data_IF_484790183158
#
_entry.id   IF_484790183158
#
_cell.length_a   1.000
_cell.length_b   1.000
_cell.length_c   1.000
_cell.angle_alpha   90.00
_cell.angle_beta   90.00
_cell.angle_gamma   90.00
#
_symmetry.space_group_name_H-M   'P 1'
#
loop_
_entity.id
_entity.type
_entity.pdbx_description
1 polymer ?
#
# COMPACT_ATOMS: atom_id res chain seq x y z
N UNK A 1 -12.52 -6.02 12.20
CA UNK A 1 -12.69 -6.30 13.35
C UNK A 1 -12.84 -4.70 14.68
N UNK A 2 -13.45 -5.02 15.75
CA UNK A 2 -13.31 -4.01 16.49
C UNK A 2 -13.32 -4.28 17.65
N UNK A 3 -11.75 -3.78 18.30
CA UNK A 3 -11.42 -3.72 19.69
C UNK A 3 -12.14 -4.32 21.00
N UNK A 4 -11.86 -5.55 21.62
CA UNK A 4 -12.97 -6.05 22.62
C UNK A 4 -12.67 -5.17 23.99
N UNK A 5 -11.35 -4.15 24.08
CA UNK A 5 -11.49 -2.94 25.01
C UNK A 5 -10.34 -1.98 24.24
N UNK A 6 -10.50 -0.84 25.18
CA UNK A 6 -9.46 0.38 24.56
C UNK A 6 -9.99 1.16 23.41
N UNK A 7 -9.53 2.01 23.07
CA UNK A 7 -9.41 3.30 22.50
C UNK A 7 -8.62 3.19 20.82
N UNK A 8 -8.86 3.50 19.50
CA UNK A 8 -8.81 3.60 18.32
C UNK A 8 -8.77 4.49 17.42
N UNK A 9 -7.53 4.87 17.44
CA UNK A 9 -8.08 7.15 17.22
C UNK A 9 -6.93 6.65 15.64
N UNK A 10 -7.82 7.24 14.85
CA UNK A 10 -7.19 7.34 13.03
C UNK A 10 -7.11 8.91 12.83
N UNK A 11 -5.90 9.86 12.39
CA UNK A 11 -6.30 11.47 12.18
C UNK A 11 -7.27 11.82 13.08
N UNK A 12 -6.44 11.74 15.05
CA UNK A 12 -7.52 12.05 16.06
C UNK A 12 -9.03 11.53 15.83
N UNK A 13 -9.60 11.08 15.25
CA UNK A 13 -11.09 10.66 15.10
C UNK A 13 -10.26 9.42 16.05
N UNK A 14 -11.93 9.22 16.81
CA UNK A 14 -12.22 8.01 17.57
C UNK A 14 -12.80 6.96 16.73
N UNK A 15 -12.23 5.97 15.98
CA UNK A 15 -12.79 5.03 14.64
C UNK A 15 -13.50 4.20 15.59
N UNK A 16 -13.16 3.96 17.03
CA UNK A 16 -13.84 2.54 18.09
C UNK A 16 -15.27 2.79 18.38
N UNK A 17 -15.57 4.14 17.97
CA UNK A 17 -17.28 4.38 18.07
C UNK A 17 -17.94 4.70 16.57
N UNK A 18 -17.32 4.04 15.73
CA UNK A 18 -18.14 4.61 14.39
C UNK A 18 -18.68 3.19 13.66
N UNK A 19 -19.73 3.27 13.41
CA UNK A 19 -20.53 1.88 13.04
C UNK A 19 -21.18 2.08 11.21
N UNK A 20 -21.29 1.01 11.14
CA UNK A 20 -21.70 0.54 10.10
C UNK A 20 -20.86 1.54 8.65
N UNK A 21 -21.61 1.68 7.86
CA UNK A 21 -21.26 3.23 6.61
C UNK A 21 -19.87 3.68 7.09
N UNK A 22 -19.90 4.22 7.78
CA UNK A 22 -19.04 5.41 8.37
C UNK A 22 -17.90 5.06 8.33
N UNK A 23 -17.26 3.20 9.26
CA UNK A 23 -16.07 2.38 9.07
C UNK A 23 -15.71 2.46 7.79
N UNK A 24 -16.71 2.00 6.51
CA UNK A 24 -16.29 1.55 5.06
C UNK A 24 -15.59 3.16 4.46
N UNK A 25 -16.60 4.69 4.67
CA UNK A 25 -15.66 5.57 4.19
C UNK A 25 -14.64 5.88 5.14
N UNK A 26 -14.23 5.59 6.35
CA UNK A 26 -12.86 5.62 7.02
C UNK A 26 -11.77 4.92 6.34
N UNK A 27 -12.33 3.72 6.20
CA UNK A 27 -11.45 2.58 5.27
C UNK A 27 -10.80 3.04 3.95
N UNK A 28 -12.28 3.33 3.00
CA UNK A 28 -11.83 4.12 2.01
C UNK A 28 -10.73 5.28 1.89
N UNK A 29 -11.26 6.41 2.84
CA UNK A 29 -10.43 7.40 2.56
C UNK A 29 -9.15 7.16 2.75
N UNK A 30 -8.68 6.93 4.48
CA UNK A 30 -7.86 7.02 5.48
C UNK A 30 -7.18 5.95 5.44
N UNK A 31 -6.76 4.86 4.54
CA UNK A 31 -6.40 3.36 4.71
C UNK A 31 -6.24 2.96 2.90
N UNK A 32 -4.90 3.41 2.75
CA UNK A 32 -4.93 2.10 1.55
C UNK A 32 -4.09 0.40 1.59
N UNK A 33 -4.38 -0.06 1.15
CA UNK A 33 -4.25 -1.51 1.17
C UNK A 33 -3.24 -2.24 -0.01
N UNK A 34 -2.41 -2.56 0.32
CA UNK A 34 -1.44 -3.47 -0.48
C UNK A 34 -1.23 -5.00 0.22
N UNK A 35 -1.50 -5.91 -1.08
CA UNK A 35 -1.56 -7.20 -0.58
C UNK A 35 -0.48 -8.03 -1.43
N UNK A 36 -0.02 -9.32 -1.05
CA UNK A 36 0.63 -9.97 -1.51
C UNK A 36 -0.05 -10.71 -2.56
N UNK A 37 -1.12 -10.81 -2.57
CA UNK A 37 -1.48 -11.37 -3.89
C UNK A 37 -2.13 -10.48 -5.01
N UNK A 38 -1.89 -8.65 -4.92
CA UNK A 38 -2.67 -8.23 -5.95
C UNK A 38 -3.28 -7.48 -5.36
N UNK A 39 -4.62 -8.74 -5.37
CA UNK A 39 -6.00 -8.58 -5.75
C UNK A 39 -6.75 -7.64 -6.39
N UNK A 40 -6.22 -7.41 -7.52
CA UNK A 40 -6.98 -6.60 -8.89
C UNK A 40 -7.93 -7.06 -9.30
N UNK A 41 -8.84 -6.63 -9.82
CA UNK A 41 -10.28 -6.73 -10.70
C UNK A 41 -9.66 -7.33 -11.80
N UNK A 42 -9.72 -8.79 -12.14
CA UNK A 42 -9.49 -9.10 -13.23
C UNK A 42 -9.47 -8.67 -14.98
N UNK A 43 -11.07 -8.45 -14.81
CA UNK A 43 -11.93 -7.98 -15.64
C UNK A 43 -11.47 -6.17 -16.05
N UNK A 44 -11.14 -5.63 -15.12
CA UNK A 44 -10.74 -4.50 -15.53
C UNK A 44 -9.36 -4.20 -15.66
N UNK A 45 -9.15 -2.96 -16.82
CA UNK A 45 -8.06 -2.01 -17.15
C UNK A 45 -7.16 -1.75 -15.98
N UNK A 46 -5.84 -1.84 -15.66
CA UNK A 46 -4.92 -0.83 -14.55
C UNK A 46 -5.54 0.36 -14.08
N UNK A 47 -5.78 1.16 -15.48
CA UNK A 47 -6.41 2.54 -15.19
C UNK A 47 -8.00 1.93 -14.05
N UNK A 48 -8.92 1.42 -14.57
CA UNK A 48 -10.00 1.34 -13.87
C UNK A 48 -9.80 0.25 -12.34
N UNK A 49 -9.00 0.07 -12.38
CA UNK A 49 -8.63 -0.34 -10.75
C UNK A 49 -8.08 0.37 -9.94
N UNK A 50 -7.13 1.12 -10.58
CA UNK A 50 -6.91 2.99 -9.52
C UNK A 50 -8.14 3.60 -9.27
N UNK A 51 -8.98 3.79 -10.88
CA UNK A 51 -10.17 4.67 -10.43
C UNK A 51 -10.97 4.25 -9.28
N UNK A 52 -11.06 2.85 -9.27
CA UNK A 52 -12.17 2.43 -8.60
C UNK A 52 -12.32 2.96 -6.65
N UNK A 53 -11.32 3.27 -5.92
CA UNK A 53 -11.81 3.82 -4.43
C UNK A 53 -12.08 5.04 -5.02
N UNK A 54 -11.80 5.84 -5.67
CA UNK A 54 -12.61 7.12 -5.79
C UNK A 54 -14.10 6.64 -6.92
N UNK A 55 -14.50 6.04 -7.18
CA UNK A 55 -15.55 5.91 -7.40
C UNK A 55 -16.66 5.35 -6.04
N UNK A 56 -16.21 4.50 -5.38
CA UNK A 56 -16.68 4.67 -3.79
C UNK A 56 -16.81 5.46 -3.12
N UNK A 57 -15.59 6.92 -3.29
CA UNK A 57 -16.01 7.86 -2.89
C UNK A 57 -16.75 9.02 -3.45
N UNK A 58 -17.54 8.51 -4.45
CA UNK A 58 -18.37 9.51 -5.38
C UNK A 58 -17.62 10.56 -6.13
N UNK A 59 -16.41 10.55 -6.41
CA UNK A 59 -15.41 11.58 -6.98
C UNK A 59 -15.93 11.02 -8.35
N UNK A 60 -16.38 12.86 -9.12
CA UNK A 60 -16.63 12.46 -10.32
C UNK A 60 -15.61 11.84 -11.52
N UNK A 61 -16.04 11.08 -13.05
CA UNK A 61 -15.12 10.28 -13.59
C UNK A 61 -14.20 11.27 -14.24
N UNK A 62 -14.21 12.44 -14.53
CA UNK A 62 -12.99 13.48 -15.25
C UNK A 62 -11.74 13.21 -14.14
N UNK A 63 -12.01 13.72 -12.69
CA UNK A 63 -11.16 13.99 -11.80
C UNK A 63 -10.58 12.49 -11.60
N UNK A 64 -11.65 11.35 -11.37
CA UNK A 64 -10.79 10.33 -10.86
C UNK A 64 -9.69 9.13 -11.80
N UNK A 65 -9.99 9.56 -13.09
CA UNK A 65 -9.41 9.41 -14.57
C UNK A 65 -7.87 10.52 -14.47
N UNK A 66 -8.11 11.66 -14.27
CA UNK A 66 -6.85 12.38 -13.97
C UNK A 66 -6.00 11.83 -12.74
N UNK A 67 -6.54 11.59 -11.90
CA UNK A 67 -5.73 11.19 -10.67
C UNK A 67 -5.16 9.98 -10.99
N UNK A 68 -6.00 8.55 -11.10
CA UNK A 68 -5.45 7.47 -12.08
C UNK A 68 -4.24 7.52 -12.76
N UNK A 69 -4.28 8.29 -13.61
CA UNK A 69 -3.47 8.33 -14.75
C UNK A 69 -1.98 8.92 -14.14
N UNK A 70 -2.13 10.25 -13.30
CA UNK A 70 -1.32 10.61 -12.40
C UNK A 70 -0.95 9.78 -11.45
N UNK A 71 -0.89 8.58 -10.69
CA UNK A 71 -0.87 7.72 -10.04
C UNK A 71 0.30 6.55 -10.72
N UNK A 72 -0.56 6.04 -11.80
CA UNK A 72 0.49 5.29 -12.33
C UNK A 72 1.80 5.34 -13.65
N UNK A 73 1.59 6.99 -13.44
CA UNK A 73 2.85 7.72 -13.35
C UNK A 73 3.82 7.81 -12.41
N UNK A 74 3.59 7.76 -11.37
CA UNK A 74 4.38 7.70 -9.95
C UNK A 74 4.54 6.17 -10.30
N UNK A 75 4.40 5.29 -10.31
CA UNK A 75 4.59 4.06 -10.02
C UNK A 75 4.96 3.49 -11.49
N UNK A 76 5.43 4.51 -12.76
CA UNK A 76 5.91 4.13 -13.63
C UNK A 76 5.35 2.69 -14.26
N UNK A 77 3.85 3.18 -14.45
CA UNK A 77 3.25 1.86 -14.94
C UNK A 77 1.49 2.92 -16.18
N UNK A 78 2.01 4.42 -17.07
CA UNK A 78 1.60 5.14 -17.53
C UNK A 78 1.02 4.24 -18.80
N UNK A 79 2.37 3.66 -19.75
CA UNK A 79 2.08 2.79 -20.62
C UNK A 79 1.29 1.37 -20.39
N UNK A 80 1.17 0.41 -19.49
CA UNK A 80 -0.10 -0.64 -18.87
C UNK A 80 -1.04 0.06 -18.81
N UNK A 81 -1.84 1.28 -18.58
CA UNK A 81 -2.92 1.68 -17.87
C UNK A 81 -4.17 1.18 -18.78
N UNK A 82 -4.19 0.67 -19.78
CA UNK A 82 -5.01 -0.27 -20.82
C UNK A 82 -4.86 -1.59 -20.47
N UNK A 83 -3.79 -2.01 -19.89
CA UNK A 83 -3.66 -3.67 -20.04
C UNK A 83 -4.43 -4.34 -18.61
N UNK A 84 -4.87 -5.48 -18.68
CA UNK A 84 -5.34 -6.22 -17.61
C UNK A 84 -4.92 -6.83 -16.70
N UNK A 85 -5.24 -7.44 -15.74
CA UNK A 85 -3.92 -7.78 -14.97
C UNK A 85 -3.52 -9.61 -15.10
N UNK A 86 -4.28 -10.37 -16.07
CA UNK A 86 -3.52 -11.84 -17.29
C UNK A 86 -2.83 -11.02 -18.24
N UNK A 87 -2.40 -9.62 -18.30
CA UNK A 87 -1.52 -9.30 -19.12
C UNK A 87 -0.17 -8.82 -18.53
N UNK A 88 -0.04 -8.78 -17.43
CA UNK A 88 0.98 -8.06 -16.27
C UNK A 88 2.21 -9.19 -16.01
N UNK A 89 2.95 -8.68 -15.53
CA UNK A 89 4.16 -9.03 -14.56
C UNK A 89 3.86 -9.32 -13.11
N UNK A 90 4.34 -9.88 -12.21
CA UNK A 90 3.58 -9.68 -11.09
C UNK A 90 4.28 -8.47 -10.44
N UNK A 91 5.21 -8.50 -10.31
CA UNK A 91 5.85 -6.56 -10.02
C UNK A 91 4.94 -5.64 -10.88
N UNK A 92 4.22 -5.80 -12.22
CA UNK A 92 3.57 -4.66 -12.40
C UNK A 92 1.95 -4.50 -12.28
N UNK A 93 1.54 -5.81 -11.78
CA UNK A 93 0.39 -6.06 -10.56
C UNK A 93 0.68 -5.29 -9.38
N UNK A 94 1.74 -5.44 -8.84
CA UNK A 94 1.99 -5.06 -7.62
C UNK A 94 2.23 -3.34 -7.23
N UNK A 95 2.92 -2.52 -8.52
CA UNK A 95 2.97 -1.30 -8.59
C UNK A 95 1.58 -0.33 -9.08
N UNK A 96 0.80 -1.71 -9.79
CA UNK A 96 -0.88 -0.82 -10.06
C UNK A 96 -1.64 -0.83 -8.46
N UNK A 97 -1.52 -2.27 -8.27
CA UNK A 97 -1.62 -2.52 -6.30
C UNK A 97 -1.57 -1.00 -5.12
N UNK A 98 -0.71 -0.70 -5.37
CA UNK A 98 0.21 0.59 -4.76
C UNK A 98 -0.61 1.83 -5.42
N UNK A 99 -0.56 1.88 -6.64
CA UNK A 99 -1.20 3.00 -7.29
C UNK A 99 -2.58 3.25 -7.04
N UNK A 100 -3.46 1.88 -6.81
CA UNK A 100 -4.79 1.89 -6.13
C UNK A 100 -4.89 1.67 -5.10
N UNK A 101 -4.00 1.81 -3.88
CA UNK A 101 -4.26 1.94 -2.47
C UNK A 101 -3.97 3.59 -1.97
N UNK A 102 -3.43 4.69 -3.45
CA UNK A 102 -3.64 5.79 -3.27
C UNK A 102 -4.34 7.11 -3.28
N UNK A 103 -5.79 6.66 -4.34
CA UNK A 103 -6.19 7.53 -5.08
C UNK A 103 -6.85 8.53 -4.06
N UNK A 104 -7.22 8.13 -3.10
CA UNK A 104 -7.99 9.02 -1.91
C UNK A 104 -7.13 9.82 -0.96
N UNK A 105 -5.68 9.77 -1.05
CA UNK A 105 -5.07 10.65 -0.43
C UNK A 105 -4.54 10.33 1.18
N UNK A 106 -5.12 8.82 1.56
CA UNK A 106 -4.83 7.93 2.29
C UNK A 106 -3.61 8.59 3.59
N UNK A 107 -3.97 8.61 4.88
CA UNK A 107 -2.86 8.64 6.20
C UNK A 107 -1.87 7.19 6.00
N UNK A 108 -2.74 6.41 5.85
CA UNK A 108 -2.16 5.10 6.37
C UNK A 108 -2.03 4.49 4.94
N UNK A 109 -0.85 3.75 4.99
CA UNK A 109 -0.98 2.22 3.68
C UNK A 109 -0.72 1.08 4.65
N UNK A 110 -1.19 0.34 4.29
CA UNK A 110 -1.23 -1.13 5.32
C UNK A 110 -0.54 -2.22 4.27
N UNK A 111 0.45 -2.36 4.41
CA UNK A 111 1.27 -3.72 3.15
C UNK A 111 1.20 -4.69 3.91
N UNK A 112 0.66 -5.57 3.18
CA UNK A 112 1.18 -7.23 3.76
C UNK A 112 1.65 -7.99 2.77
N UNK A 113 2.78 -8.29 3.40
CA UNK A 113 3.90 -9.25 2.57
C UNK A 113 4.01 -8.38 0.99
N UNK A 114 4.24 -7.17 0.92
CA UNK A 114 3.99 -6.82 -0.21
C UNK A 114 4.95 -7.41 -1.36
N UNK A 115 6.13 -7.79 -1.09
CA UNK A 115 7.27 -8.72 -1.87
C UNK A 115 7.15 -9.84 -1.92
N UNK A 116 6.65 -10.71 -1.22
CA UNK A 116 6.78 -12.14 -0.89
C UNK A 116 6.38 -12.97 -2.39
N UNK A 117 5.77 -12.65 -3.64
CA UNK A 117 5.23 -13.19 -4.51
C UNK A 117 6.45 -12.92 -5.91
N UNK A 118 7.41 -11.73 -5.30
CA UNK A 118 8.15 -10.92 -6.23
C UNK A 118 9.88 -11.91 -6.82
N UNK A 119 10.28 -11.25 -7.15
CA UNK A 119 11.73 -11.61 -7.31
C UNK A 119 12.40 -10.64 -6.52
N UNK A 120 13.88 -10.78 -6.30
CA UNK A 120 13.99 -9.43 -5.18
C UNK A 120 14.96 -8.60 -5.85
N UNK A 121 15.19 -8.19 -7.56
CA UNK A 121 15.06 -6.88 -8.33
C UNK A 121 13.44 -6.40 -8.11
N UNK A 122 12.89 -6.74 -8.32
CA UNK A 122 11.16 -6.30 -8.45
C UNK A 122 10.81 -5.84 -6.86
N UNK A 123 10.94 -6.92 -5.90
CA UNK A 123 10.95 -6.80 -4.49
C UNK A 123 11.48 -5.48 -4.05
N UNK A 124 13.01 -5.12 -4.53
CA UNK A 124 13.57 -4.11 -4.26
C UNK A 124 12.33 -2.34 -4.47
N UNK A 125 12.13 -2.60 -6.07
CA UNK A 125 11.14 -1.51 -6.64
C UNK A 125 10.32 -1.11 -5.87
N UNK A 126 9.29 -2.12 -5.33
CA UNK A 126 8.33 -2.12 -4.69
C UNK A 126 8.65 -1.34 -2.94
N UNK A 127 9.56 -1.75 -2.61
CA UNK A 127 10.30 -1.16 -1.00
C UNK A 127 10.62 0.17 -1.73
N UNK A 128 11.63 0.74 -2.91
CA UNK A 128 11.63 2.05 -2.81
C UNK A 128 10.67 2.56 -3.34
N UNK A 129 9.13 2.67 -3.83
CA UNK A 129 8.01 3.13 -3.73
C UNK A 129 7.63 3.75 -2.42
N UNK A 130 7.86 2.56 -1.77
CA UNK A 130 7.05 2.60 -0.01
C UNK A 130 8.31 3.59 0.68
N UNK A 131 9.41 3.90 0.12
CA UNK A 131 10.54 4.87 1.25
C UNK A 131 9.97 6.28 0.31
N UNK A 132 9.68 6.19 -1.14
CA UNK A 132 9.30 7.74 -1.63
C UNK A 132 7.88 7.99 -1.21
N UNK A 133 7.03 7.11 -0.45
CA UNK A 133 5.90 7.81 -0.34
C UNK A 133 5.93 8.21 1.18
N UNK A 134 6.80 7.81 2.20
CA UNK A 134 6.97 7.55 3.56
C UNK A 134 7.66 9.27 2.97
N UNK A 135 9.18 9.40 2.52
CA UNK A 135 10.29 10.70 2.41
C UNK A 135 9.28 11.91 1.98
N UNK A 136 9.01 11.15 1.31
CA UNK A 136 8.59 12.81 -0.16
C UNK A 136 7.06 13.19 0.45
N UNK A 137 6.42 12.23 0.52
CA UNK A 137 4.55 12.69 0.65
C UNK A 137 4.11 12.73 2.33
N UNK A 138 4.65 12.18 2.97
CA UNK A 138 4.66 12.17 4.73
C UNK A 138 3.59 11.30 4.78
N UNK A 139 3.80 9.80 4.38
CA UNK A 139 2.77 9.10 4.13
C UNK A 139 3.39 7.69 5.69
N UNK A 140 2.24 7.34 6.50
CA UNK A 140 3.02 6.02 7.28
C UNK A 140 2.05 4.59 6.45
N UNK A 141 3.47 4.25 6.66
CA UNK A 141 3.22 2.23 6.04
C UNK A 141 3.48 1.96 7.30
N UNK A 142 3.31 0.59 7.30
CA UNK A 142 3.18 -0.04 7.53
C UNK A 142 3.22 -1.37 6.87
N UNK A 143 4.14 -2.32 7.74
CA UNK A 143 4.92 -3.06 6.48
C UNK A 143 4.88 -4.62 7.66
N UNK A 144 3.70 -5.19 6.88
CA UNK A 144 4.06 -6.70 7.82
C UNK A 144 4.62 -7.81 6.48
N UNK A 145 5.72 -8.03 7.59
CA UNK A 145 6.53 -8.72 6.53
C UNK A 145 7.23 -10.41 7.42
N UNK A 146 7.77 -10.97 7.08
CA UNK A 146 8.41 -12.32 7.75
C UNK A 146 10.01 -12.39 7.45
N UNK A 147 10.57 -11.24 6.53
CA UNK A 147 11.59 -10.91 6.15
C UNK A 147 12.23 -9.83 7.38
N UNK A 148 13.41 -10.44 7.90
CA UNK A 148 13.91 -9.16 8.78
C UNK A 148 14.90 -8.33 8.61
N UNK A 149 14.91 -8.12 7.11
CA UNK A 149 15.76 -7.17 6.24
C UNK A 149 15.25 -6.13 5.56
N UNK A 150 13.75 -6.93 5.39
CA UNK A 150 12.93 -5.14 5.16
C UNK A 150 12.06 -5.15 6.05
N UNK A 151 12.08 -5.32 7.36
CA UNK A 151 11.69 -5.19 8.62
C UNK A 151 12.76 -3.95 9.20
N UNK A 152 13.88 -4.26 9.15
CA UNK A 152 15.09 -3.37 9.31
C UNK A 152 15.03 -2.16 8.65
N UNK A 153 14.24 -1.99 7.68
CA UNK A 153 14.35 -0.71 6.38
C UNK A 153 13.30 0.18 7.26
N UNK A 154 12.61 -0.61 8.49
CA UNK A 154 11.79 0.89 8.99
C UNK A 154 12.01 1.63 10.16
N UNK A 155 11.47 2.41 10.49
CA UNK A 155 12.19 3.25 11.70
C UNK A 155 11.73 2.01 12.91
N UNK A 156 10.26 2.10 13.12
CA UNK A 156 10.08 0.94 14.20
C UNK A 156 9.40 -0.52 13.93
N UNK A 157 10.12 -1.52 14.49
CA UNK A 157 10.10 -3.08 14.16
C UNK A 157 8.93 -3.27 15.92
N UNK A 158 7.74 -4.01 15.51
CA UNK A 158 6.61 -4.54 16.12
C UNK A 158 6.59 -6.30 15.95
N UNK A 159 7.42 -6.96 16.89
CA UNK A 159 7.40 -8.28 17.01
C UNK A 159 6.42 -8.96 17.58
N UNK A 160 5.17 -9.85 16.92
CA UNK A 160 4.15 -10.31 17.10
C UNK A 160 4.40 -12.10 17.11
N UNK A 161 3.80 -12.71 17.81
CA UNK A 161 3.58 -13.65 18.24
C UNK A 161 2.67 -14.36 18.94
N UNK A 162 1.85 -15.54 18.79
CA UNK A 162 0.37 -15.75 18.78
C UNK A 162 -0.35 -14.57 19.20
N UNK A 163 -0.69 -13.87 18.55
CA UNK A 163 -0.77 -12.25 18.72
C UNK A 163 -0.84 -12.02 19.88
N UNK A 164 -0.03 -11.62 20.64
CA UNK A 164 1.10 -10.85 21.44
C UNK A 164 1.86 -9.95 21.01
N UNK A 165 2.30 -8.95 21.43
CA UNK A 165 3.31 -8.03 20.96
C UNK A 165 4.67 -8.63 22.47
N UNK A 166 5.46 -9.42 21.63
CA UNK A 166 6.48 -9.97 22.51
C UNK A 166 7.70 -9.53 22.15
N UNK A 167 8.01 -8.05 21.25
CA UNK A 167 8.90 -7.14 21.13
C UNK A 167 8.65 -6.13 20.49
N UNK A 168 9.61 -4.72 20.73
CA UNK A 168 9.85 -3.19 20.02
C UNK A 168 11.47 -3.30 20.37
N UNK A 169 11.76 -2.57 18.99
CA UNK A 169 12.78 -2.24 18.39
C UNK A 169 13.00 -1.04 17.55
N UNK A 170 13.50 -0.25 17.76
CA UNK A 170 13.99 0.81 16.81
C UNK A 170 14.74 -0.18 15.58
N UNK A 171 14.43 0.41 14.26
CA UNK A 171 14.55 -0.58 12.94
C UNK A 171 15.79 0.36 12.45
N UNK A 172 16.58 0.48 11.31
CA UNK A 172 17.73 1.26 11.04
C UNK A 172 17.24 2.35 10.25
N UNK A 173 15.85 2.43 9.73
CA UNK A 173 15.41 3.93 8.82
C UNK A 173 15.93 3.48 7.74
N UNK A 174 16.82 3.17 7.64
CA UNK A 174 17.88 3.33 6.08
C UNK A 174 17.59 2.23 4.98
N UNK A 175 17.31 2.92 3.60
CA UNK A 175 17.02 1.73 2.54
C UNK A 175 18.30 0.86 2.49
N UNK A 176 17.94 -0.49 1.96
CA UNK A 176 19.09 -0.97 1.66
C UNK A 176 19.39 -0.91 0.22
N UNK A 177 21.08 -0.10 -0.08
CA UNK A 177 21.54 0.42 -0.95
C UNK A 177 21.19 -1.18 -1.97
N UNK A 178 20.98 -0.39 -3.43
CA UNK A 178 21.08 -1.59 -4.97
C UNK A 178 22.27 -2.82 -4.75
N UNK A 179 22.74 -3.45 -4.38
CA UNK A 179 24.24 -4.13 -4.74
C UNK A 179 23.93 -4.46 -6.29
N UNK A 180 24.80 -3.35 -6.68
CA UNK A 180 25.44 -3.20 -8.58
C UNK A 180 26.11 -4.68 -8.23
N UNK A 181 25.85 -5.77 -8.68
CA UNK A 181 26.23 -6.59 -9.08
C UNK A 181 26.98 -6.81 -10.33
N UNK A 182 28.28 -6.46 -10.48
CA UNK A 182 29.26 -6.44 -11.08
C UNK A 182 29.33 -7.73 -11.85
N UNK A 183 28.76 -8.02 -13.03
CA UNK A 183 29.15 -9.23 -13.87
C UNK A 183 28.70 -8.99 -15.40
#
# INVERSE_FOLDING_TARGET
DRPTEGEYYLDQLLVSTIKGSGLSKIRNQKIGFVFQTFNLIPRSTALSNVELPMLYAGVPKAERRERAEELLALVDMSDRAKHRPNELSGGQKQRIAIARAMPNDPSIILADEPTGALDSKTGRMVMDIFHELHEKQGKTIILITHNPELADETERIITLSDGNIVGTRAGTGVRLERHHELA
#
